data_IF_525706837344
#
_entry.id   IF_525706837344
#
_cell.length_a   1.000
_cell.length_b   1.000
_cell.length_c   1.000
_cell.angle_alpha   90.00
_cell.angle_beta   90.00
_cell.angle_gamma   90.00
#
_symmetry.space_group_name_H-M   'P 1'
#
loop_
_entity.id
_entity.type
_entity.pdbx_description
1 polymer ?
#
# COMPACT_ATOMS: atom_id res chain seq x y z
N UNK A 1 -13.22 42.07 -31.63
CA UNK A 1 -11.95 42.83 -32.08
C UNK A 1 -10.53 42.59 -31.53
N UNK A 2 -9.18 42.06 -31.98
CA UNK A 2 -8.40 41.67 -31.15
C UNK A 2 -7.28 42.86 -30.46
N UNK A 3 -7.09 42.68 -28.99
CA UNK A 3 -6.18 43.30 -28.67
C UNK A 3 -4.55 42.43 -28.47
N UNK A 4 -3.50 43.01 -29.81
CA UNK A 4 -2.78 41.98 -30.15
C UNK A 4 -1.29 42.20 -28.92
N UNK A 5 -1.15 41.06 -28.01
CA UNK A 5 -0.11 40.76 -26.94
C UNK A 5 1.44 41.19 -27.65
N UNK A 6 1.99 42.12 -26.62
CA UNK A 6 3.21 42.40 -27.10
C UNK A 6 4.32 41.06 -26.83
N UNK A 7 5.02 41.04 -27.81
CA UNK A 7 5.53 40.05 -27.93
C UNK A 7 7.29 40.60 -26.85
N UNK A 8 7.70 40.02 -25.78
CA UNK A 8 9.08 40.31 -25.05
C UNK A 8 9.80 39.04 -25.25
N UNK A 9 10.37 39.40 -26.66
CA UNK A 9 11.72 38.57 -26.63
C UNK A 9 12.80 39.48 -27.60
N UNK A 10 13.67 39.66 -27.30
CA UNK A 10 14.74 40.24 -27.84
C UNK A 10 15.54 39.17 -28.73
N UNK A 11 16.49 39.77 -29.01
CA UNK A 11 16.90 38.92 -29.82
C UNK A 11 18.04 38.42 -30.20
N UNK A 12 17.63 36.63 -30.53
CA UNK A 12 17.98 35.47 -30.46
C UNK A 12 19.98 35.20 -30.76
N UNK A 13 20.76 36.07 -30.13
CA UNK A 13 22.36 34.97 -30.18
C UNK A 13 22.55 34.21 -30.00
N UNK A 14 22.35 33.14 -30.87
CA UNK A 14 23.14 31.80 -31.01
C UNK A 14 24.35 31.59 -30.21
N UNK A 15 23.56 31.02 -28.98
CA UNK A 15 24.87 30.73 -27.71
C UNK A 15 24.72 29.24 -27.69
N UNK A 16 25.17 27.98 -28.56
CA UNK A 16 25.26 26.65 -28.75
C UNK A 16 26.56 26.24 -27.41
N UNK A 17 26.77 26.48 -26.47
CA UNK A 17 27.56 26.46 -24.96
C UNK A 17 26.12 25.88 -24.06
N UNK A 18 25.10 26.63 -24.07
CA UNK A 18 24.02 26.79 -23.03
C UNK A 18 23.50 25.17 -22.27
N UNK A 19 23.36 24.12 -23.57
CA UNK A 19 22.73 23.20 -23.42
C UNK A 19 22.53 21.92 -22.75
N UNK A 20 24.01 22.05 -22.35
CA UNK A 20 24.98 21.11 -21.34
C UNK A 20 24.68 21.56 -19.43
N UNK A 21 24.21 22.48 -19.59
CA UNK A 21 24.29 22.77 -18.16
C UNK A 21 22.64 23.04 -17.74
N UNK A 22 21.68 22.95 -18.84
CA UNK A 22 20.33 23.51 -18.49
C UNK A 22 19.95 21.48 -18.17
N UNK A 23 20.16 20.78 -18.32
CA UNK A 23 20.01 19.20 -18.34
C UNK A 23 19.97 18.74 -17.04
N UNK A 24 20.67 19.44 -16.14
CA UNK A 24 21.01 18.73 -14.17
C UNK A 24 19.57 19.43 -13.61
N UNK A 25 18.91 20.21 -14.29
CA UNK A 25 18.29 21.51 -13.43
C UNK A 25 16.54 20.59 -13.35
N UNK A 26 16.34 19.24 -14.26
CA UNK A 26 14.73 19.33 -14.08
C UNK A 26 14.19 18.01 -13.23
N UNK A 27 15.03 17.85 -12.36
CA UNK A 27 14.81 16.80 -10.96
C UNK A 27 14.86 17.46 -9.89
N UNK A 28 13.86 17.86 -8.54
CA UNK A 28 14.12 18.35 -7.14
C UNK A 28 15.74 17.13 -6.64
N UNK A 29 16.22 18.21 -5.75
CA UNK A 29 17.49 17.21 -5.24
C UNK A 29 17.01 16.03 -4.77
N UNK A 30 17.91 15.09 -4.64
CA UNK A 30 17.59 13.90 -3.47
C UNK A 30 17.07 13.88 -2.65
N UNK A 31 15.63 13.10 -2.06
CA UNK A 31 15.03 13.71 -1.19
C UNK A 31 13.95 14.57 -1.00
N UNK A 32 13.96 15.13 -1.82
CA UNK A 32 13.02 16.12 -2.28
C UNK A 32 12.32 15.55 -3.10
N UNK A 33 10.69 15.77 -2.77
CA UNK A 33 9.62 14.91 -3.55
C UNK A 33 8.66 16.69 -3.58
N UNK A 34 8.42 17.27 -5.11
CA UNK A 34 7.74 18.17 -5.55
C UNK A 34 7.10 17.40 -6.66
N UNK A 35 5.52 17.43 -6.47
CA UNK A 35 4.17 16.71 -7.54
C UNK A 35 3.64 18.22 -7.53
N UNK A 36 2.83 18.52 -8.97
CA UNK A 36 2.07 19.51 -9.44
C UNK A 36 0.80 19.82 -8.16
N UNK A 37 0.15 18.09 -8.00
CA UNK A 37 -1.05 18.00 -7.55
C UNK A 37 -0.90 18.79 -6.34
N UNK A 38 0.09 18.27 -5.34
CA UNK A 38 0.18 18.44 -3.78
C UNK A 38 0.45 20.13 -3.79
N UNK A 39 0.96 20.70 -5.05
CA UNK A 39 0.92 22.19 -5.07
C UNK A 39 0.42 22.59 -5.34
N UNK A 40 -0.96 22.11 -5.93
CA UNK A 40 -2.19 22.94 -5.99
C UNK A 40 -2.99 22.68 -5.06
N UNK A 41 -2.99 21.27 -4.16
CA UNK A 41 -4.21 20.85 -3.23
C UNK A 41 -3.63 22.21 -1.97
N UNK A 42 -2.30 22.30 -2.24
CA UNK A 42 -1.76 23.49 -1.16
C UNK A 42 -2.19 24.71 -1.29
N UNK A 43 -2.04 25.05 -2.34
CA UNK A 43 -2.59 26.31 -2.96
C UNK A 43 -4.05 26.78 -3.15
N UNK A 44 -4.28 25.87 -3.49
CA UNK A 44 -6.23 26.32 -3.59
C UNK A 44 -7.13 26.40 -2.55
N UNK A 45 -6.30 26.43 -1.42
CA UNK A 45 -7.13 26.30 0.49
C UNK A 45 -7.48 27.78 0.50
N UNK A 46 -9.08 27.95 1.08
CA UNK A 46 -9.69 28.97 1.13
C UNK A 46 -8.69 30.30 1.77
N UNK A 47 -8.48 31.23 2.13
CA UNK A 47 -7.61 32.57 2.81
C UNK A 47 -8.75 32.56 3.47
N UNK A 48 -8.43 31.80 5.06
CA UNK A 48 -9.71 31.68 5.97
C UNK A 48 -8.15 32.36 6.93
N UNK A 49 -9.48 33.56 7.72
CA UNK A 49 -8.72 34.34 8.56
C UNK A 49 -8.33 33.58 9.95
N UNK A 50 -8.22 32.42 9.78
CA UNK A 50 -7.77 31.54 10.78
C UNK A 50 -6.39 31.46 10.41
N UNK A 51 -5.37 31.16 11.75
CA UNK A 51 -3.73 31.58 12.02
C UNK A 51 -3.34 29.87 11.40
N UNK A 52 -4.09 28.84 10.94
CA UNK A 52 -2.88 27.88 9.75
C UNK A 52 -3.28 27.53 8.44
N UNK A 53 -2.45 27.84 7.85
CA UNK A 53 -2.50 27.24 6.44
C UNK A 53 -2.94 26.39 6.07
N UNK A 54 -2.85 26.50 4.73
CA UNK A 54 -4.13 25.03 4.15
C UNK A 54 -2.69 23.61 4.39
N UNK A 55 -1.67 23.84 4.07
CA UNK A 55 -0.53 23.17 4.28
C UNK A 55 -0.29 22.15 5.91
N UNK A 56 -0.49 23.15 6.94
CA UNK A 56 -0.91 23.39 8.44
C UNK A 56 -1.78 22.12 8.63
N UNK A 57 -3.22 22.15 8.10
CA UNK A 57 -4.04 21.49 8.24
C UNK A 57 -3.61 20.13 7.70
N UNK A 58 -3.68 20.14 6.25
CA UNK A 58 -3.03 18.40 6.08
C UNK A 58 -1.87 17.84 6.76
N UNK A 59 -0.98 18.67 7.27
CA UNK A 59 0.10 17.95 8.10
C UNK A 59 -0.79 17.79 9.60
N UNK A 60 -1.77 18.22 10.06
CA UNK A 60 -2.49 17.87 11.06
C UNK A 60 -3.29 16.68 10.79
N UNK A 61 -3.81 16.36 9.31
CA UNK A 61 -4.35 15.36 9.02
C UNK A 61 -3.91 14.12 9.02
N UNK A 62 -2.20 14.23 8.49
CA UNK A 62 -1.92 12.88 8.30
C UNK A 62 -1.18 12.78 10.00
N UNK A 63 -1.20 13.51 10.89
CA UNK A 63 -0.64 13.12 12.06
C UNK A 63 -1.64 12.45 12.98
N UNK A 64 -2.83 12.76 12.80
CA UNK A 64 -3.77 12.02 13.10
C UNK A 64 -4.39 10.38 12.42
N UNK A 65 -4.00 10.30 11.48
CA UNK A 65 -4.04 9.13 10.54
C UNK A 65 -3.13 8.36 10.80
N UNK A 66 -1.38 8.95 11.02
CA UNK A 66 -0.45 8.06 12.02
C UNK A 66 -0.71 7.47 12.60
N UNK A 67 -1.69 8.35 14.06
CA UNK A 67 -1.95 8.14 15.45
C UNK A 67 -3.45 6.95 15.00
N UNK A 68 -3.92 7.22 13.86
CA UNK A 68 -5.17 6.39 13.78
C UNK A 68 -4.61 4.66 13.69
N UNK A 69 -3.55 4.76 12.45
CA UNK A 69 -2.71 3.48 12.04
C UNK A 69 -2.18 2.60 13.00
N UNK A 70 -1.57 3.39 13.75
CA UNK A 70 -0.94 2.83 15.14
C UNK A 70 -1.51 2.33 15.76
N UNK A 71 -2.30 2.93 16.57
CA UNK A 71 -3.69 2.27 17.31
C UNK A 71 -4.20 0.82 16.51
N UNK A 72 -4.34 0.65 15.28
CA UNK A 72 -4.87 -0.26 14.37
C UNK A 72 -3.59 -1.18 14.80
N UNK A 73 -2.46 -0.73 14.23
CA UNK A 73 -1.68 -1.88 14.52
C UNK A 73 -1.63 -2.52 15.77
N UNK A 74 -1.71 -1.59 17.00
CA UNK A 74 -1.36 -2.65 18.13
C UNK A 74 -2.96 -3.45 18.50
N UNK A 75 -4.43 -3.09 18.21
CA UNK A 75 -5.22 -3.85 18.29
C UNK A 75 -4.86 -4.92 17.44
N UNK A 76 -4.20 -5.00 16.45
CA UNK A 76 -4.32 -6.30 15.15
C UNK A 76 -3.08 -7.22 16.25
N UNK A 77 -2.45 -6.44 16.90
CA UNK A 77 -0.76 -7.06 17.74
C UNK A 77 -1.94 -7.66 18.99
N UNK A 78 -2.76 -7.22 19.34
CA UNK A 78 -3.34 -7.82 20.42
C UNK A 78 -4.40 -9.21 20.39
N UNK A 79 -5.05 -8.43 18.83
CA UNK A 79 -6.25 -9.88 18.37
C UNK A 79 -4.95 -11.22 17.96
N UNK A 80 -3.97 -10.81 17.15
CA UNK A 80 -3.14 -11.52 16.57
C UNK A 80 -2.18 -13.01 17.99
N UNK A 81 -1.79 -12.04 19.28
CA UNK A 81 -1.77 -12.74 20.34
C UNK A 81 -2.40 -13.26 20.97
N UNK A 82 -3.87 -12.86 21.33
CA UNK A 82 -4.58 -13.82 21.27
C UNK A 82 -5.00 -15.18 20.93
N UNK A 83 -5.12 -15.49 19.29
CA UNK A 83 -5.62 -16.08 18.93
C UNK A 83 -3.88 -16.70 18.87
N UNK A 84 -2.67 -16.64 18.71
CA UNK A 84 -1.45 -17.45 18.78
C UNK A 84 -2.27 -18.55 20.02
N UNK A 85 -2.63 -17.56 21.34
CA UNK A 85 -2.45 -17.99 22.54
C UNK A 85 -3.66 -19.26 22.40
N UNK A 86 -4.43 -18.95 21.53
CA UNK A 86 -5.63 -20.06 21.90
C UNK A 86 -5.50 -21.58 20.56
N UNK A 87 -4.68 -21.41 19.52
CA UNK A 87 -4.33 -22.31 18.79
C UNK A 87 -2.80 -22.82 19.16
N UNK A 88 -2.18 -22.44 20.63
CA UNK A 88 -0.87 -22.61 20.35
C UNK A 88 -0.45 -24.27 20.54
N UNK A 89 -1.49 -24.88 20.98
CA UNK A 89 -1.29 -26.49 21.46
C UNK A 89 -1.62 -27.90 20.00
N UNK A 90 -1.91 -26.38 18.90
CA UNK A 90 -1.79 -27.55 17.78
C UNK A 90 -3.07 -28.27 17.34
N UNK A 91 -3.00 -29.59 17.25
CA UNK A 91 -3.97 -30.26 16.96
C UNK A 91 -3.67 -31.58 16.75
N UNK A 92 -2.37 -31.71 17.17
CA UNK A 92 -1.44 -32.82 16.96
C UNK A 92 -1.67 -34.34 17.89
N UNK A 93 -2.44 -34.03 19.07
CA UNK A 93 -3.46 -34.59 19.77
C UNK A 93 -4.38 -35.11 19.07
N UNK A 94 -5.40 -34.38 17.83
CA UNK A 94 -6.42 -35.51 17.01
C UNK A 94 -5.93 -35.58 16.03
N UNK A 95 -4.76 -35.78 16.01
CA UNK A 95 -4.35 -36.57 14.31
C UNK A 95 -4.44 -37.94 14.58
N UNK A 96 -5.32 -38.55 13.86
CA UNK A 96 -5.27 -40.38 13.39
C UNK A 96 -3.93 -40.66 13.29
N UNK A 97 -3.66 -42.01 13.85
CA UNK A 97 -2.29 -42.60 13.38
C UNK A 97 -2.52 -42.77 11.53
N UNK A 98 -1.33 -42.76 11.72
CA UNK A 98 -0.75 -43.07 9.75
C UNK A 98 -1.04 -44.60 9.38
N UNK A 99 -2.15 -44.77 8.65
CA UNK A 99 -2.29 -46.11 8.11
C UNK A 99 -1.50 -46.22 7.22
N UNK A 100 -0.48 -47.86 7.19
CA UNK A 100 0.27 -48.05 6.38
C UNK A 100 0.09 -49.13 6.00
N UNK A 101 -0.75 -49.31 5.23
CA UNK A 101 -1.47 -50.30 4.45
C UNK A 101 -1.12 -50.09 3.03
N UNK A 102 -0.70 -51.57 2.26
CA UNK A 102 -0.30 -51.24 1.32
C UNK A 102 -0.82 -51.92 0.39
N UNK A 103 -1.48 -50.95 -0.93
CA UNK A 103 -2.29 -51.31 -1.78
C UNK A 103 -2.26 -52.67 -2.35
N UNK A 104 -4.13 -53.53 -1.93
CA UNK A 104 -4.07 -55.06 -2.39
C UNK A 104 -4.95 -54.99 -4.08
N UNK A 105 -4.60 -55.81 -4.87
CA UNK A 105 -5.68 -55.70 -6.05
C UNK A 105 -6.86 -56.75 -5.70
N UNK A 106 -6.67 -57.89 -4.44
CA UNK A 106 -8.12 -58.82 -4.07
C UNK A 106 -8.77 -58.00 -3.51
N UNK A 107 -10.18 -58.03 -3.20
CA UNK A 107 -11.42 -57.29 -2.76
C UNK A 107 -11.29 -58.44 -2.31
N UNK A 108 -11.80 -58.23 -0.70
CA UNK A 108 -12.82 -59.20 0.35
C UNK A 108 -13.75 -58.85 0.95
N UNK A 109 -14.86 -59.58 1.19
CA UNK A 109 -16.33 -59.42 1.03
C UNK A 109 -16.10 -58.42 2.36
N UNK A 110 -15.41 -58.12 3.22
CA UNK A 110 -15.48 -56.90 4.01
C UNK A 110 -15.46 -55.23 3.31
N UNK A 111 -14.35 -55.61 2.18
CA UNK A 111 -14.51 -54.57 1.86
C UNK A 111 -15.14 -53.77 0.86
N UNK A 112 -15.59 -55.05 0.12
CA UNK A 112 -17.11 -54.71 -0.60
C UNK A 112 -18.27 -54.18 0.00
N UNK A 113 -18.17 -54.81 1.53
CA UNK A 113 -19.64 -53.88 2.08
C UNK A 113 -19.02 -52.75 2.55
N UNK A 114 -17.97 -52.03 3.24
CA UNK A 114 -17.30 -51.41 3.35
C UNK A 114 -17.47 -50.10 1.92
N UNK A 115 -16.89 -50.76 1.14
CA UNK A 115 -17.40 -49.61 -0.48
C UNK A 115 -18.88 -49.21 -0.71
N UNK A 116 -19.38 -50.75 -0.92
CA UNK A 116 -20.94 -50.13 -0.66
C UNK A 116 -21.52 -48.84 0.21
N UNK A 117 -20.85 -49.09 1.67
CA UNK A 117 -21.38 -48.34 2.77
C UNK A 117 -20.80 -46.54 2.19
N UNK A 118 -19.45 -46.60 1.61
CA UNK A 118 -19.46 -45.12 1.41
C UNK A 118 -19.56 -44.26 0.15
N UNK A 119 -20.45 -45.23 -0.55
CA UNK A 119 -20.96 -44.52 -1.83
C UNK A 119 -22.05 -43.97 -1.55
N UNK A 120 -22.84 -43.90 0.02
CA UNK A 120 -24.13 -43.34 -0.02
C UNK A 120 -24.08 -42.69 1.10
#
# INVERSE_FOLDING_TARGET
RTGSVRPTTGPVKRERHCHVLLRNKRKPPRGMYINHDDLVAMASGPPTPAPATQGEQMLKAMDREIVSLKRQVQNNKQTLSSFKRKTSEGIDDFRPADTTSRINARWTNDELLLAVQGMF
#
